data_IF_939079920527
#
_entry.id   IF_939079920527
#
_cell.length_a   1.000
_cell.length_b   1.000
_cell.length_c   1.000
_cell.angle_alpha   90.00
_cell.angle_beta   90.00
_cell.angle_gamma   90.00
#
_symmetry.space_group_name_H-M   'P 1'
#
loop_
_entity.id
_entity.type
_entity.pdbx_description
1 polymer ?
#
# COMPACT_ATOMS: atom_id res chain seq x y z
N UNK A 1 26.33 1.98 -10.50
CA UNK A 1 25.51 2.24 -11.60
C UNK A 1 24.08 3.04 -11.23
N UNK A 2 23.85 4.29 -11.41
CA UNK A 2 22.50 4.58 -11.58
C UNK A 2 22.01 3.88 -12.93
N UNK A 3 20.38 3.21 -12.78
CA UNK A 3 19.53 2.72 -13.51
C UNK A 3 19.44 3.38 -14.49
N UNK A 4 18.83 2.96 -16.16
CA UNK A 4 18.21 3.70 -16.30
C UNK A 4 16.36 4.41 -16.78
N UNK A 5 16.21 3.14 -15.61
CA UNK A 5 14.70 3.66 -14.89
C UNK A 5 14.89 3.12 -13.84
N UNK A 6 13.54 3.48 -12.60
CA UNK A 6 13.06 2.77 -11.60
C UNK A 6 11.60 2.85 -11.42
N UNK A 7 11.29 1.75 -11.20
CA UNK A 7 9.45 1.22 -10.93
C UNK A 7 9.87 1.85 -9.53
N UNK A 8 8.40 1.93 -9.11
CA UNK A 8 8.15 2.57 -7.77
C UNK A 8 6.43 1.81 -7.13
N UNK A 9 6.61 1.50 -5.96
CA UNK A 9 5.26 1.36 -5.79
C UNK A 9 4.82 2.60 -5.02
N UNK A 10 3.64 2.47 -4.46
CA UNK A 10 2.73 3.84 -4.28
C UNK A 10 2.27 3.86 -2.37
N UNK A 11 2.04 2.37 -2.07
CA UNK A 11 1.58 3.21 -0.82
C UNK A 11 2.24 2.72 0.13
N UNK A 12 2.91 2.88 0.74
CA UNK A 12 3.70 2.53 2.08
C UNK A 12 5.68 2.70 1.52
N UNK A 13 5.49 3.33 0.24
CA UNK A 13 6.75 3.68 -0.09
C UNK A 13 6.94 4.74 -0.25
N UNK A 14 5.92 5.78 -1.03
CA UNK A 14 5.87 7.11 -1.47
C UNK A 14 4.85 7.98 -0.76
N UNK A 15 3.65 7.06 -0.20
CA UNK A 15 2.85 7.40 0.36
C UNK A 15 2.56 7.28 1.83
N UNK A 16 2.45 7.55 3.43
CA UNK A 16 2.19 6.38 4.04
C UNK A 16 1.03 7.55 5.03
N UNK A 17 0.58 6.88 6.42
CA UNK A 17 -0.71 7.40 7.08
C UNK A 17 0.20 7.92 7.87
N UNK A 18 0.16 9.16 8.24
CA UNK A 18 0.46 9.79 9.57
C UNK A 18 -0.44 9.44 10.72
N UNK A 19 -1.51 8.94 10.90
CA UNK A 19 -2.39 8.47 11.69
C UNK A 19 -2.22 7.03 11.59
N UNK A 20 -1.77 6.45 12.42
CA UNK A 20 -1.41 4.40 13.04
C UNK A 20 -2.78 3.93 12.54
N UNK A 21 -2.75 2.99 11.88
CA UNK A 21 -4.05 2.26 11.38
C UNK A 21 -4.78 1.91 12.37
N UNK A 22 -4.07 1.14 13.78
CA UNK A 22 -4.39 0.73 14.93
C UNK A 22 -5.34 2.20 15.61
N UNK A 23 -4.82 3.38 15.79
CA UNK A 23 -4.98 4.27 16.24
C UNK A 23 -6.80 5.04 15.47
N UNK A 24 -6.54 4.95 14.38
CA UNK A 24 -8.12 5.08 13.25
C UNK A 24 -9.27 3.90 13.78
N UNK A 25 -9.00 2.51 14.01
CA UNK A 25 -10.09 1.78 14.12
C UNK A 25 -10.19 2.10 15.61
N UNK A 26 -9.58 2.76 16.57
CA UNK A 26 -9.81 2.89 17.93
C UNK A 26 -10.88 3.83 17.69
N UNK A 27 -10.34 5.06 17.33
CA UNK A 27 -11.25 6.90 17.11
C UNK A 27 -12.48 6.29 16.33
N UNK A 28 -12.60 5.52 15.41
CA UNK A 28 -13.76 4.88 14.85
C UNK A 28 -14.74 3.81 15.77
N UNK A 29 -13.96 3.00 16.72
CA UNK A 29 -15.22 2.35 17.60
C UNK A 29 -15.54 3.41 18.75
N UNK A 30 -14.24 4.38 18.82
CA UNK A 30 -14.89 5.30 20.30
C UNK A 30 -15.85 6.23 19.65
N UNK A 31 -16.01 6.79 18.52
CA UNK A 31 -17.28 7.42 17.78
C UNK A 31 -18.32 7.11 17.82
N UNK A 32 -18.39 5.47 17.40
CA UNK A 32 -19.62 4.70 17.14
C UNK A 32 -20.41 4.84 18.62
N UNK A 33 -19.44 4.23 19.58
CA UNK A 33 -20.58 4.18 20.92
C UNK A 33 -21.11 4.71 21.62
N UNK A 34 -20.31 6.48 20.80
CA UNK A 34 -21.28 7.42 21.78
C UNK A 34 -22.63 7.48 21.50
N UNK A 35 -23.37 6.48 20.81
CA UNK A 35 -24.54 6.48 20.08
C UNK A 35 -25.22 4.93 20.10
N UNK A 36 -24.23 3.99 20.29
CA UNK A 36 -24.90 2.73 20.91
C UNK A 36 -24.30 2.50 22.44
N UNK A 37 -24.60 2.65 23.24
CA UNK A 37 -24.50 2.53 24.55
C UNK A 37 -24.03 1.24 24.74
N UNK A 38 -24.77 -0.13 24.58
CA UNK A 38 -24.54 -1.09 24.29
C UNK A 38 -23.31 -1.90 24.03
N UNK A 39 -22.77 -1.19 23.32
CA UNK A 39 -21.53 -1.44 22.82
C UNK A 39 -20.01 -0.98 23.96
N UNK A 40 -18.52 -1.74 23.96
CA UNK A 40 -17.80 -1.16 24.54
C UNK A 40 -17.14 -1.10 23.75
N UNK A 41 -16.19 0.24 23.47
CA UNK A 41 -15.12 0.53 21.99
C UNK A 41 -14.12 -0.55 22.41
N UNK A 42 -13.91 -0.46 23.59
CA UNK A 42 -12.25 -1.23 23.26
C UNK A 42 -12.67 -2.69 22.79
N UNK A 43 -13.57 -3.43 23.27
CA UNK A 43 -14.24 -4.44 23.04
C UNK A 43 -14.40 -4.59 21.59
N UNK A 44 -14.75 -3.98 21.00
CA UNK A 44 -15.24 -3.76 19.75
C UNK A 44 -13.66 -3.57 18.73
N UNK A 45 -13.00 -2.67 19.21
CA UNK A 45 -11.68 -2.69 18.72
C UNK A 45 -10.58 -3.97 18.65
N UNK A 46 -10.71 -4.73 19.88
CA UNK A 46 -10.22 -5.99 20.00
C UNK A 46 -10.77 -7.27 18.79
N UNK A 47 -12.18 -7.18 18.89
CA UNK A 47 -12.62 -8.15 17.75
C UNK A 47 -12.27 -7.64 16.58
N UNK A 48 -12.26 -6.24 16.02
CA UNK A 48 -11.98 -6.28 14.78
C UNK A 48 -10.68 -6.33 14.74
N UNK A 49 -9.70 -6.29 15.33
CA UNK A 49 -8.18 -6.38 15.09
C UNK A 49 -7.76 -8.23 15.09
N UNK A 50 -8.92 -8.99 15.66
CA UNK A 50 -8.49 -10.20 15.43
C UNK A 50 -9.19 -10.45 14.23
N UNK A 51 -10.28 -9.79 14.08
CA UNK A 51 -11.32 -10.48 12.50
C UNK A 51 -10.07 -9.82 11.52
N UNK A 52 -9.83 -8.06 11.65
CA UNK A 52 -8.58 -7.95 10.56
C UNK A 52 -7.64 -8.59 10.14
N UNK A 53 -7.12 -9.55 11.12
CA UNK A 53 -5.26 -10.33 11.00
C UNK A 53 -6.11 -11.08 10.09
N UNK A 54 -7.15 -12.05 10.98
CA UNK A 54 -7.61 -13.44 9.62
C UNK A 54 -8.03 -12.74 8.41
N UNK A 55 -8.72 -11.82 8.33
CA UNK A 55 -9.23 -11.24 6.90
C UNK A 55 -7.89 -11.15 6.23
N UNK A 56 -6.61 -10.61 6.08
CA UNK A 56 -5.47 -10.11 5.26
C UNK A 56 -4.74 -11.16 5.41
N UNK A 57 -4.91 -11.92 6.24
CA UNK A 57 -3.95 -13.10 5.89
C UNK A 57 -4.16 -14.15 5.03
N UNK A 58 -5.71 -14.63 4.72
CA UNK A 58 -5.86 -15.09 3.00
C UNK A 58 -5.36 -14.38 2.17
N UNK A 59 -4.40 -15.18 1.09
CA UNK A 59 -4.38 -13.97 0.22
C UNK A 59 -5.37 -14.15 -1.09
N UNK A 60 -6.27 -15.03 -0.93
CA UNK A 60 -7.44 -14.40 -1.81
C UNK A 60 -8.36 -13.43 -1.57
N UNK A 61 -8.60 -13.32 0.19
CA UNK A 61 -9.55 -11.72 0.70
C UNK A 61 -8.76 -11.19 0.28
N UNK A 62 -7.23 -11.11 0.64
CA UNK A 62 -6.67 -10.05 0.63
C UNK A 62 -6.58 -9.55 -0.75
N UNK A 63 -6.11 -10.53 -2.17
CA UNK A 63 -6.21 -9.72 -3.40
C UNK A 63 -7.68 -8.98 -3.79
N UNK A 64 -8.90 -9.98 -3.36
CA UNK A 64 -10.31 -9.13 -3.66
C UNK A 64 -10.34 -8.06 -2.83
N UNK A 65 -10.29 -7.88 -1.28
CA UNK A 65 -10.56 -7.05 -0.34
C UNK A 65 -9.51 -5.86 -0.68
N UNK A 66 -8.56 -5.84 -1.31
CA UNK A 66 -7.56 -4.39 -1.97
C UNK A 66 -8.02 -3.83 -3.41
N UNK A 67 -9.14 -4.55 -3.86
CA UNK A 67 -9.72 -3.90 -5.10
C UNK A 67 -11.06 -3.57 -4.62
N UNK A 68 -11.81 -3.70 -3.32
CA UNK A 68 -12.72 -2.73 -2.88
C UNK A 68 -12.89 -2.68 -1.30
N UNK A 69 -11.93 -1.88 -1.15
CA UNK A 69 -11.33 -1.41 0.58
C UNK A 69 -12.38 -1.42 1.77
N UNK A 70 -13.55 -0.67 1.17
CA UNK A 70 -14.77 -0.30 1.35
C UNK A 70 -15.39 -1.27 2.05
N UNK A 71 -15.72 -2.50 1.11
CA UNK A 71 -16.76 -3.41 0.96
C UNK A 71 -15.81 -4.33 2.51
N UNK A 72 -14.24 -4.61 2.14
CA UNK A 72 -13.47 -5.66 2.84
C UNK A 72 -14.00 -4.86 4.53
N UNK A 73 -14.04 -3.48 4.58
CA UNK A 73 -13.70 -3.10 6.13
C UNK A 73 -15.25 -3.36 6.85
N UNK A 74 -16.31 -3.30 5.59
CA UNK A 74 -17.52 -3.17 5.85
C UNK A 74 -17.55 -4.54 6.37
N UNK A 75 -17.00 -5.93 5.54
CA UNK A 75 -17.18 -7.27 5.90
C UNK A 75 -16.22 -7.66 7.30
N UNK A 76 -15.25 -7.35 7.82
CA UNK A 76 -14.59 -6.85 8.99
C UNK A 76 -15.01 -6.71 10.22
N UNK A 77 -15.80 -5.18 10.16
CA UNK A 77 -16.95 -5.11 11.45
C UNK A 77 -17.87 -5.41 11.30
N UNK A 78 -18.33 -6.18 10.43
CA UNK A 78 -20.04 -6.66 10.47
C UNK A 78 -19.19 -7.97 11.24
N UNK A 79 -18.63 -9.20 10.65
CA UNK A 79 -18.14 -9.96 11.83
C UNK A 79 -17.58 -9.82 12.91
N UNK A 80 -16.92 -8.34 13.47
CA UNK A 80 -16.69 -8.59 14.66
C UNK A 80 -17.46 -8.16 15.50
N UNK A 81 -19.12 -7.01 14.85
CA UNK A 81 -19.80 -6.64 15.73
C UNK A 81 -20.97 -8.14 15.91
N UNK A 82 -20.67 -9.10 15.25
CA UNK A 82 -21.51 -10.49 15.47
C UNK A 82 -21.26 -10.92 16.16
N UNK A 83 -20.05 -11.00 16.55
CA UNK A 83 -19.10 -11.97 17.00
C UNK A 83 -19.67 -11.12 19.06
N UNK A 84 -19.87 -9.94 19.15
CA UNK A 84 -20.15 -9.29 20.45
C UNK A 84 -22.05 -9.02 20.40
N UNK A 85 -22.62 -10.36 19.55
CA UNK A 85 -24.31 -10.27 19.68
C UNK A 85 -24.35 -8.97 19.21
N UNK A 86 -24.04 -8.29 18.34
CA UNK A 86 -24.60 -7.30 17.19
C UNK A 86 -24.85 -7.69 16.20
N UNK A 87 -25.75 -7.19 15.26
CA UNK A 87 -25.81 -7.24 14.10
C UNK A 87 -26.57 -5.87 13.25
N UNK A 88 -26.24 -4.36 14.02
CA UNK A 88 -26.69 -3.56 13.52
C UNK A 88 -25.76 -2.74 12.35
N UNK A 89 -26.24 -3.02 11.28
CA UNK A 89 -26.03 -3.03 10.02
C UNK A 89 -25.62 -1.20 9.95
N UNK A 90 -26.57 -0.39 10.19
CA UNK A 90 -25.77 1.02 10.25
C UNK A 90 -24.54 1.49 11.15
N UNK A 91 -24.25 0.54 12.25
CA UNK A 91 -23.37 0.79 13.21
C UNK A 91 -22.28 0.39 12.04
N UNK A 92 -22.12 -1.12 11.69
CA UNK A 92 -21.65 -1.55 10.62
C UNK A 92 -20.79 -0.56 9.11
N UNK A 93 -21.83 0.08 8.84
CA UNK A 93 -21.28 0.79 8.04
C UNK A 93 -20.33 2.43 8.29
N UNK A 94 -21.20 2.86 9.48
CA UNK A 94 -20.44 3.97 10.26
C UNK A 94 -19.01 3.46 10.38
N UNK A 95 -18.52 2.51 11.17
CA UNK A 95 -17.54 2.56 11.36
C UNK A 95 -16.82 2.32 10.33
N UNK A 96 -16.82 1.38 9.02
CA UNK A 96 -16.36 1.07 8.09
C UNK A 96 -15.83 2.49 7.41
N UNK A 97 -16.84 3.33 7.70
CA UNK A 97 -16.72 4.76 6.72
C UNK A 97 -16.19 5.65 7.05
N UNK A 98 -16.20 5.52 8.57
CA UNK A 98 -15.29 6.39 9.65
C UNK A 98 -13.76 6.08 9.55
N UNK A 99 -13.83 5.08 9.75
CA UNK A 99 -12.39 4.21 9.41
C UNK A 99 -11.62 5.45 8.43
N UNK A 100 -12.54 4.78 7.39
CA UNK A 100 -12.03 4.90 5.87
C UNK A 100 -11.69 6.08 5.35
N UNK A 101 -12.52 7.34 6.49
CA UNK A 101 -12.10 8.40 6.17
C UNK A 101 -11.14 8.77 6.91
N UNK A 102 -10.55 8.33 7.86
CA UNK A 102 -9.73 8.80 8.96
C UNK A 102 -8.51 8.48 8.07
N UNK A 103 -8.35 7.26 7.84
CA UNK A 103 -6.98 6.68 6.82
C UNK A 103 -6.72 7.65 5.45
N UNK A 104 -7.69 7.89 4.89
CA UNK A 104 -7.78 8.73 3.75
C UNK A 104 -6.88 10.06 3.95
N UNK A 105 -7.70 11.03 5.29
CA UNK A 105 -7.55 12.26 5.62
C UNK A 105 -6.21 11.86 6.18
N UNK A 106 -5.36 11.26 6.57
CA UNK A 106 -4.24 10.89 7.50
C UNK A 106 -2.96 10.24 6.37
N UNK A 107 -3.39 10.18 4.53
CA UNK A 107 -2.27 9.91 3.98
C UNK A 107 -1.27 10.90 3.51
N UNK A 108 -0.41 11.40 3.16
CA UNK A 108 0.81 12.22 3.28
C UNK A 108 1.69 11.36 2.50
N UNK A 109 3.03 12.20 2.15
CA UNK A 109 4.09 11.27 1.42
C UNK A 109 5.06 11.41 2.84
N UNK A 110 5.76 9.93 2.27
CA UNK A 110 6.97 9.58 3.12
C UNK A 110 8.21 11.13 3.25
N UNK A 111 8.67 11.33 4.32
CA UNK A 111 9.84 11.96 4.37
C UNK A 111 10.97 12.39 3.44
N UNK A 112 11.18 13.43 2.86
CA UNK A 112 11.87 13.57 1.36
C UNK A 112 11.41 12.62 0.15
N UNK A 113 10.06 11.84 0.20
CA UNK A 113 9.87 11.48 -0.68
C UNK A 113 9.52 12.12 -2.08
N UNK A 114 9.00 13.28 -1.81
CA UNK A 114 8.55 14.07 -3.09
C UNK A 114 9.74 15.03 -3.78
N UNK A 115 10.97 15.33 -2.94
CA UNK A 115 11.94 15.67 -3.25
C UNK A 115 13.29 14.63 -3.48
N UNK A 116 13.06 13.70 -3.36
CA UNK A 116 13.68 12.40 -4.22
C UNK A 116 13.26 12.59 -5.68
N UNK A 117 12.33 12.04 -5.28
CA UNK A 117 11.38 11.77 -7.29
C UNK A 117 11.50 13.01 -7.89
N UNK A 118 11.52 14.66 -7.76
CA UNK A 118 12.30 15.58 -8.25
C UNK A 118 13.24 15.38 -9.09
N UNK A 119 14.30 15.02 -7.27
CA UNK A 119 15.27 14.73 -8.28
C UNK A 119 16.15 14.25 -8.82
N UNK A 120 15.43 12.76 -9.19
CA UNK A 120 15.12 11.86 -10.21
C UNK A 120 14.95 11.90 -11.67
N UNK A 121 13.90 12.73 -11.74
CA UNK A 121 13.80 13.57 -12.43
C UNK A 121 14.63 14.54 -13.57
N UNK A 122 15.25 15.72 -12.48
CA UNK A 122 16.36 15.79 -12.68
C UNK A 122 17.24 15.77 -13.15
N UNK A 123 17.87 14.25 -12.84
CA UNK A 123 18.76 13.19 -13.49
C UNK A 123 18.63 12.77 -14.21
N UNK A 124 17.01 12.99 -15.34
CA UNK A 124 16.38 12.32 -16.35
C UNK A 124 16.17 10.57 -16.70
N UNK A 125 16.04 9.97 -15.35
CA UNK A 125 15.29 8.77 -14.48
C UNK A 125 14.41 8.86 -15.18
N UNK A 126 13.96 7.63 -16.52
CA UNK A 126 12.70 7.30 -16.39
C UNK A 126 12.07 6.59 -15.18
N UNK A 127 10.72 7.18 -14.55
CA UNK A 127 10.20 6.75 -13.60
C UNK A 127 8.77 5.87 -14.00
N UNK A 128 8.40 4.96 -13.57
CA UNK A 128 7.21 4.26 -13.70
C UNK A 128 6.21 3.87 -12.03
N UNK A 129 5.19 4.11 -12.10
CA UNK A 129 4.39 3.66 -10.61
C UNK A 129 3.37 2.36 -11.04
N UNK A 130 3.76 1.63 -10.00
CA UNK A 130 3.40 0.28 -10.30
C UNK A 130 2.69 0.37 -9.03
N UNK A 131 0.87 0.31 -8.83
CA UNK A 131 0.53 0.89 -7.66
C UNK A 131 -0.91 -0.88 -7.71
N UNK A 132 -0.99 -1.37 -6.70
CA UNK A 132 -1.78 -2.22 -6.22
C UNK A 132 -3.53 -1.75 -6.31
N UNK A 133 -4.47 -2.28 -6.17
CA UNK A 133 -5.41 -1.70 -5.55
C UNK A 133 -7.05 -1.39 -6.65
N UNK A 134 -7.89 -0.89 -6.23
CA UNK A 134 -9.13 -0.12 -7.11
C UNK A 134 -8.77 0.84 -8.15
N UNK A 135 -8.82 0.81 -9.47
CA UNK A 135 -8.71 1.65 -9.86
C UNK A 135 -8.91 3.27 -9.45
N UNK A 136 -9.91 3.84 -9.46
CA UNK A 136 -10.82 4.75 -8.93
C UNK A 136 -9.86 5.58 -7.46
N UNK A 137 -9.65 4.68 -6.66
CA UNK A 137 -9.00 4.92 -4.80
C UNK A 137 -7.27 5.21 -5.77
N UNK A 138 -7.10 4.66 -6.53
CA UNK A 138 -5.60 4.85 -6.92
C UNK A 138 -5.48 6.30 -7.67
N UNK A 139 -6.27 6.49 -8.46
CA UNK A 139 -6.27 7.86 -9.67
C UNK A 139 -6.52 8.38 -8.57
N UNK A 140 -7.15 8.62 -7.44
CA UNK A 140 -7.92 9.58 -6.67
C UNK A 140 -6.42 10.28 -5.77
N UNK A 141 -5.44 9.12 -4.98
CA UNK A 141 -3.77 9.63 -4.70
C UNK A 141 -3.33 9.79 -5.28
N UNK A 142 -3.18 9.72 -6.84
CA UNK A 142 -2.24 9.93 -7.55
C UNK A 142 -2.51 11.24 -8.11
N UNK A 143 -3.86 11.82 -8.46
CA UNK A 143 -4.28 13.33 -8.52
C UNK A 143 -4.42 14.01 -7.53
N UNK A 144 -4.43 13.92 -6.10
CA UNK A 144 -3.97 14.69 -5.01
C UNK A 144 -2.63 14.83 -4.41
N UNK A 145 -1.48 14.11 -5.05
CA UNK A 145 -0.25 14.24 -4.31
C UNK A 145 0.28 14.59 -5.86
N UNK A 146 -0.33 14.62 -6.81
CA UNK A 146 0.30 15.47 -8.25
C UNK A 146 1.13 14.60 -8.79
N UNK A 147 1.00 13.03 -8.64
CA UNK A 147 2.29 11.55 -8.73
C UNK A 147 2.26 12.08 -10.36
N UNK A 148 1.21 12.43 -11.34
CA UNK A 148 1.34 11.62 -12.68
C UNK A 148 2.53 13.43 -13.31
N UNK A 149 3.07 13.97 -12.25
CA UNK A 149 4.20 15.03 -12.80
C UNK A 149 5.58 13.59 -13.32
N UNK A 150 5.77 12.87 -12.27
CA UNK A 150 7.15 12.30 -12.02
C UNK A 150 7.12 10.81 -12.75
N UNK A 151 6.38 10.47 -13.05
CA UNK A 151 5.65 9.33 -14.02
C UNK A 151 5.25 9.24 -15.17
N UNK A 152 5.90 8.99 -16.27
CA UNK A 152 6.13 8.63 -17.43
C UNK A 152 4.92 7.54 -17.75
N UNK A 153 4.85 6.68 -16.72
CA UNK A 153 4.15 5.39 -17.08
C UNK A 153 3.63 5.11 -15.51
N UNK A 154 2.42 5.44 -15.56
CA UNK A 154 1.28 4.76 -14.32
C UNK A 154 0.43 3.54 -14.22
N UNK A 155 1.02 2.39 -13.73
CA UNK A 155 0.23 0.79 -13.74
C UNK A 155 -0.43 0.37 -12.42
N UNK A 156 -2.05 0.54 -12.57
CA UNK A 156 -2.77 0.27 -11.38
C UNK A 156 -3.74 -0.98 -12.21
N UNK A 157 -3.30 -1.68 -10.69
CA UNK A 157 -3.69 -3.44 -11.32
C UNK A 157 -5.53 -3.24 -11.43
N UNK A 158 -6.48 -2.39 -10.34
CA UNK A 158 -7.39 -1.99 -11.07
C UNK A 158 -8.06 -2.15 -12.12
N UNK A 159 -7.16 -1.43 -13.18
CA UNK A 159 -7.17 -0.97 -14.70
C UNK A 159 -6.74 -1.90 -15.73
N UNK A 160 -5.66 -2.71 -15.20
CA UNK A 160 -5.03 -3.55 -15.55
C UNK A 160 -5.71 -4.96 -15.91
N UNK A 161 -6.49 -5.18 -14.98
CA UNK A 161 -6.80 -6.90 -14.62
C UNK A 161 -6.10 -7.45 -13.83
N UNK A 162 -4.43 -7.29 -13.60
CA UNK A 162 -3.57 -7.75 -13.10
C UNK A 162 -2.00 -6.92 -12.42
N UNK A 163 -1.95 -7.23 -11.08
CA UNK A 163 -0.75 -6.18 -10.46
C UNK A 163 0.33 -7.06 -9.92
N UNK A 164 1.47 -6.55 -9.10
CA UNK A 164 2.28 -7.07 -8.08
C UNK A 164 1.70 -8.49 -7.52
N UNK A 165 2.18 -9.53 -7.08
CA UNK A 165 3.63 -9.74 -8.04
C UNK A 165 3.56 -10.44 -9.44
N UNK A 166 2.47 -9.74 -10.36
CA UNK A 166 2.28 -10.64 -11.12
C UNK A 166 3.22 -10.22 -12.50
N UNK A 167 4.10 -11.42 -13.51
CA UNK A 167 5.33 -10.94 -13.80
C UNK A 167 5.11 -9.84 -14.95
N UNK A 168 3.79 -10.12 -15.76
CA UNK A 168 3.23 -8.86 -16.31
C UNK A 168 3.30 -7.46 -16.18
N UNK A 169 2.96 -6.83 -15.02
CA UNK A 169 3.02 -5.60 -14.40
C UNK A 169 4.45 -5.01 -14.98
N UNK A 170 5.68 -6.00 -14.21
CA UNK A 170 6.93 -5.60 -14.18
C UNK A 170 7.50 -5.58 -16.28
N UNK A 171 6.88 -6.60 -16.79
CA UNK A 171 7.30 -6.65 -18.00
C UNK A 171 6.51 -5.54 -19.20
N UNK A 172 4.96 -5.14 -18.64
CA UNK A 172 4.37 -3.70 -19.14
C UNK A 172 5.42 -2.28 -19.04
N UNK A 173 5.84 -2.48 -17.68
CA UNK A 173 6.78 -1.08 -17.24
C UNK A 173 7.42 -1.16 -17.81
N UNK A 174 8.41 -2.01 -18.24
CA UNK A 174 9.74 -2.09 -18.74
C UNK A 174 9.78 -2.23 -20.25
N UNK A 175 8.58 -2.39 -21.14
CA UNK A 175 8.67 -2.03 -22.44
C UNK A 175 7.82 -0.51 -22.35
N UNK A 176 6.80 -0.30 -21.37
CA UNK A 176 6.37 1.22 -21.78
C UNK A 176 7.30 2.27 -21.80
N UNK A 177 8.48 1.89 -20.69
CA UNK A 177 9.46 2.46 -20.51
C UNK A 177 10.33 2.82 -21.55
N UNK A 178 10.33 1.88 -22.23
CA UNK A 178 11.58 1.64 -23.64
C UNK A 178 13.22 1.09 -22.43
N UNK A 179 13.32 0.18 -22.01
CA UNK A 179 14.23 0.01 -20.80
C UNK A 179 14.45 -1.28 -21.39
N UNK A 180 15.50 -2.16 -20.64
CA UNK A 180 15.67 -3.42 -20.11
C UNK A 180 15.79 -3.52 -18.82
N UNK A 181 14.92 -5.03 -18.00
CA UNK A 181 14.77 -5.25 -16.79
C UNK A 181 16.72 -5.05 -16.14
N UNK A 182 17.51 -5.45 -16.76
CA UNK A 182 19.12 -5.38 -16.15
C UNK A 182 19.43 -4.13 -15.74
N UNK A 183 18.88 -2.90 -16.16
CA UNK A 183 19.27 -1.01 -16.59
C UNK A 183 18.00 -0.95 -15.46
N UNK A 184 16.86 -1.52 -14.47
CA UNK A 184 15.74 -1.17 -13.67
C UNK A 184 16.12 -1.51 -12.70
N UNK A 185 15.57 -0.61 -12.07
CA UNK A 185 15.29 -0.53 -10.32
C UNK A 185 13.63 -1.11 -10.36
N UNK A 186 13.35 -1.84 -9.06
CA UNK A 186 12.10 -1.57 -8.88
C UNK A 186 12.58 -1.27 -6.98
N UNK A 187 11.74 -0.21 -6.47
CA UNK A 187 11.79 0.10 -5.18
C UNK A 187 10.15 -0.26 -4.37
N UNK A 188 10.29 -0.56 -3.48
CA UNK A 188 9.16 -1.04 -2.88
C UNK A 188 9.03 -1.45 -1.40
N UNK A 189 8.32 -1.58 -0.65
CA UNK A 189 8.33 -1.88 0.57
C UNK A 189 7.98 -3.39 0.83
N UNK A 190 7.30 -3.99 -0.03
CA UNK A 190 6.50 -5.14 0.49
C UNK A 190 7.66 -6.38 -0.32
N UNK A 191 7.80 -7.17 0.45
CA UNK A 191 9.07 -7.94 0.08
C UNK A 191 8.44 -9.56 -1.14
N UNK A 192 7.46 -9.71 -1.02
CA UNK A 192 6.89 -10.39 -1.83
C UNK A 192 6.03 -9.92 -3.40
N UNK A 193 4.98 -8.74 -3.30
CA UNK A 193 4.93 -8.56 -3.94
C UNK A 193 5.65 -7.28 -4.48
N UNK A 194 6.52 -6.70 -4.40
CA UNK A 194 7.28 -5.52 -5.36
C UNK A 194 9.10 -6.88 -5.10
N UNK A 195 9.58 -6.93 -4.39
CA UNK A 195 10.75 -7.30 -4.62
C UNK A 195 10.98 -8.69 -4.82
N UNK A 196 10.00 -10.21 -5.06
CA UNK A 196 10.24 -11.56 -4.94
C UNK A 196 9.46 -11.32 -6.45
N UNK A 197 8.36 -10.11 -6.81
CA UNK A 197 7.75 -10.39 -8.22
C UNK A 197 8.83 -9.57 -9.05
N UNK A 198 9.38 -8.61 -8.87
CA UNK A 198 10.56 -7.81 -9.80
C UNK A 198 11.62 -8.73 -9.91
N UNK A 199 12.22 -9.54 -8.88
CA UNK A 199 13.51 -10.41 -9.00
C UNK A 199 13.62 -11.37 -10.14
N UNK A 200 12.02 -12.23 -10.32
CA UNK A 200 11.54 -13.20 -11.04
C UNK A 200 11.41 -12.50 -12.22
N UNK A 201 11.18 -10.95 -12.87
CA UNK A 201 11.28 -10.66 -14.21
C UNK A 201 13.01 -10.01 -14.52
N UNK A 202 14.11 -10.34 -13.64
CA UNK A 202 15.24 -10.01 -13.76
C UNK A 202 15.64 -8.48 -13.30
N UNK A 203 14.50 -8.03 -12.66
CA UNK A 203 15.16 -6.22 -11.84
C UNK A 203 16.01 -6.25 -10.75
N UNK A 204 16.47 -5.67 -10.84
CA UNK A 204 17.45 -5.03 -9.64
C UNK A 204 16.42 -4.41 -8.19
N UNK A 205 15.94 -4.70 -7.11
CA UNK A 205 15.49 -4.22 -6.14
C UNK A 205 15.65 -4.08 -5.09
N UNK A 206 15.17 -2.84 -4.47
CA UNK A 206 15.02 -2.17 -3.43
C UNK A 206 14.38 -2.17 -2.54
N UNK A 207 14.32 -2.58 -1.56
CA UNK A 207 13.42 -2.71 -0.23
C UNK A 207 13.61 -1.92 0.83
N UNK A 208 12.17 -0.97 0.51
CA UNK A 208 12.08 0.26 1.85
C UNK A 208 12.01 -0.13 2.77
N UNK A 209 12.93 -0.07 4.17
CA UNK A 209 12.90 -0.85 5.95
C UNK A 209 12.69 0.47 6.26
N UNK A 210 11.61 1.37 6.04
CA UNK A 210 11.63 2.62 6.90
C UNK A 210 11.29 2.37 8.31
N UNK A 211 10.89 1.28 8.88
CA UNK A 211 10.94 1.27 10.38
C UNK A 211 12.48 0.69 11.35
N UNK A 212 13.46 0.00 10.20
CA UNK A 212 14.30 -0.81 10.36
C UNK A 212 14.69 -1.90 11.16
N UNK A 213 13.33 -2.92 11.10
CA UNK A 213 13.52 -3.97 11.34
C UNK A 213 14.60 -4.79 10.60
N UNK A 214 14.84 -4.80 9.76
CA UNK A 214 15.68 -5.96 8.77
C UNK A 214 14.53 -6.46 8.21
N UNK A 215 15.08 -7.53 7.43
CA UNK A 215 14.72 -8.76 7.27
C UNK A 215 14.15 -9.94 7.88
N UNK A 216 12.70 -10.39 7.79
CA UNK A 216 12.08 -11.11 8.42
C UNK A 216 12.84 -12.36 8.87
N UNK A 217 12.57 -12.76 10.07
CA UNK A 217 13.63 -14.09 10.02
C UNK A 217 13.05 -15.34 9.30
N UNK A 218 13.74 -16.28 8.68
CA UNK A 218 13.85 -17.13 7.57
C UNK A 218 13.36 -16.36 6.30
N UNK A 219 13.31 -15.32 6.13
CA UNK A 219 12.68 -14.57 4.74
C UNK A 219 13.29 -15.33 4.09
N UNK A 220 12.94 -15.93 2.62
CA UNK A 220 13.30 -16.59 1.32
C UNK A 220 13.45 -15.61 0.48
N UNK A 221 12.90 -13.94 0.56
CA UNK A 221 13.08 -13.33 -0.45
C UNK A 221 14.19 -12.09 0.17
N UNK A 222 15.21 -12.00 -1.25
CA UNK A 222 16.50 -11.21 -0.44
C UNK A 222 16.55 -10.24 -1.57
N UNK A 223 16.00 -8.78 -0.88
CA UNK A 223 16.57 -7.89 -2.11
C UNK A 223 17.82 -7.36 -2.09
N UNK A 224 18.15 -6.87 -3.53
CA UNK A 224 19.79 -6.61 -3.54
C UNK A 224 19.59 -5.40 -2.82
N UNK A 225 19.21 -3.81 -2.69
CA UNK A 225 19.04 -3.00 -1.85
C UNK A 225 18.61 -3.05 -0.31
N UNK A 226 18.51 -2.75 0.68
CA UNK A 226 17.53 -2.28 1.30
C UNK A 226 18.40 -1.19 1.81
N UNK A 227 17.20 0.09 2.28
CA UNK A 227 16.88 1.81 2.57
C UNK A 227 16.26 1.96 3.44
N UNK A 228 16.29 2.50 4.44
CA UNK A 228 15.80 3.17 5.61
C UNK A 228 15.07 5.02 5.04
N UNK A 229 15.41 5.06 4.20
CA UNK A 229 14.41 6.18 3.58
C UNK A 229 14.94 6.40 2.11
N UNK A 230 14.05 6.91 1.57
CA UNK A 230 13.50 7.21 0.23
C UNK A 230 15.08 7.52 -0.41
N UNK A 231 15.49 8.86 0.07
CA UNK A 231 16.52 9.67 -0.11
C UNK A 231 18.41 9.15 -0.18
N UNK A 232 18.19 7.85 0.17
CA UNK A 232 19.09 6.56 -0.06
C UNK A 232 19.40 6.65 -1.31
N UNK A 233 18.57 6.93 -2.27
CA UNK A 233 18.43 6.01 -3.31
C UNK A 233 19.17 7.12 -4.19
N UNK A 234 19.46 8.38 -3.96
CA UNK A 234 20.25 9.39 -4.64
C UNK A 234 21.41 9.33 -4.60
N UNK A 235 22.52 8.46 -4.00
CA UNK A 235 23.78 8.10 -3.33
C UNK A 235 23.84 6.78 -3.52
N UNK A 236 22.91 5.77 -4.31
CA UNK A 236 23.74 4.23 -4.81
C UNK A 236 24.15 4.36 -5.72
#
# INVERSE_FOLDING_TARGET
>A
MLPSAILFDMDETLLTNTLPIDEAWQQACQTSVKENKTLQADALFEQISIVREWYWSDPERHRLGRLNLLKARTEVVSIALAKLGNRDEKTVARIATDYSSLIDRSLDFFPQAEDTLRQLVNKKLKLALLTNGAGAVQQEKIKRFGLSRYFSTILIEGELGFGKPDRRVFETAVTKLDVTPGQTWMVGDDLQRDIAGAKQSGIYTVWCDYERNGLPEGSKVKPDKIIGKLAALLSL
#
